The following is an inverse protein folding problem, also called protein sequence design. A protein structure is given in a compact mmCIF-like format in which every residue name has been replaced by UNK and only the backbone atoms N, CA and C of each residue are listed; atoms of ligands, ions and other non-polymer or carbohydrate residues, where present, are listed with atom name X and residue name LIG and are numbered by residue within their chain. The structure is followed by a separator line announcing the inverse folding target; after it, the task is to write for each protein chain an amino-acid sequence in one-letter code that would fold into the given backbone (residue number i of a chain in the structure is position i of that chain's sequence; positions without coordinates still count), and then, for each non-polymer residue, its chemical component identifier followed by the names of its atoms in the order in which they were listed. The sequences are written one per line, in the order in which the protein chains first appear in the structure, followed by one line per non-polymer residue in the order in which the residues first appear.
data_IF_752307956075
#
_entry.id   IF_752307956075
#
_cell.length_a   1.000
_cell.length_b   1.000
_cell.length_c   1.000
_cell.angle_alpha   90.00
_cell.angle_beta   90.00
_cell.angle_gamma   90.00
#
_symmetry.space_group_name_H-M   'P 1'
#
loop_
_entity.id
_entity.type
_entity.pdbx_description
1 polymer ?
#
# COMPACT_ATOMS: atom_id res chain seq x y z
N UNK A 1 -16.98 -0.83 18.45
CA UNK A 1 -16.07 0.28 17.56
C UNK A 1 -15.63 -0.11 16.54
N UNK A 2 -15.74 1.01 15.76
CA UNK A 2 -15.29 1.00 14.03
C UNK A 2 -14.18 1.51 14.29
N UNK A 3 -13.49 0.39 13.49
CA UNK A 3 -12.20 0.65 13.42
C UNK A 3 -11.68 1.73 11.92
N UNK A 4 -12.59 1.01 10.68
CA UNK A 4 -12.42 1.61 9.46
C UNK A 4 -14.06 2.49 9.02
N UNK A 5 -14.10 3.26 8.78
CA UNK A 5 -15.44 3.93 7.95
C UNK A 5 -15.40 5.00 7.54
N UNK A 6 -16.56 5.52 6.73
CA UNK A 6 -16.33 6.64 5.53
C UNK A 6 -16.88 7.94 6.01
N UNK A 7 -16.95 7.56 7.56
CA UNK A 7 -17.07 9.19 8.65
C UNK A 7 -15.86 10.36 7.96
N UNK A 8 -14.58 9.82 7.08
CA UNK A 8 -13.50 10.68 6.59
C UNK A 8 -13.27 9.85 5.67
N UNK A 9 -12.34 10.95 5.29
CA UNK A 9 -11.94 10.87 3.77
C UNK A 9 -10.60 10.18 3.84
N UNK A 10 -9.31 10.33 4.90
CA UNK A 10 -7.58 10.08 5.25
C UNK A 10 -7.74 8.49 4.74
N UNK A 11 -8.68 7.74 4.90
CA UNK A 11 -8.39 6.32 4.57
C UNK A 11 -8.37 5.92 2.96
N UNK A 12 -9.08 6.92 2.30
CA UNK A 12 -9.05 6.96 1.14
C UNK A 12 -7.50 7.79 0.99
N UNK A 13 -7.56 9.02 0.97
CA UNK A 13 -6.16 9.66 0.81
C UNK A 13 -5.12 8.88 1.12
N UNK A 14 -4.84 8.08 2.34
CA UNK A 14 -3.63 7.32 2.41
C UNK A 14 -3.56 5.59 1.69
N UNK A 15 -4.34 5.28 1.05
CA UNK A 15 -4.39 4.00 -0.03
C UNK A 15 -3.26 4.12 -1.00
N UNK A 16 -3.01 2.91 -0.82
CA UNK A 16 -1.77 2.69 -2.16
C UNK A 16 -2.27 2.36 -3.19
N UNK A 17 -1.58 3.25 -4.08
CA UNK A 17 -2.12 2.80 -5.64
C UNK A 17 -1.04 2.43 -6.66
N UNK A 18 -0.96 2.11 -7.68
CA UNK A 18 0.01 1.84 -8.93
C UNK A 18 -0.02 2.71 -9.70
N UNK A 19 0.54 3.96 -9.70
CA UNK A 19 0.32 4.77 -11.42
C UNK A 19 1.22 4.06 -12.62
N UNK A 20 1.29 3.96 -13.39
CA UNK A 20 2.05 4.13 -14.91
C UNK A 20 1.70 4.69 -15.72
N UNK A 21 3.32 5.09 -16.57
CA UNK A 21 3.37 5.87 -17.56
C UNK A 21 2.96 5.20 -18.68
N UNK A 22 1.56 5.08 -19.21
CA UNK A 22 1.21 4.74 -20.50
C UNK A 22 1.89 4.65 -21.96
N UNK A 23 2.83 6.01 -22.18
CA UNK A 23 3.60 6.61 -23.08
C UNK A 23 4.73 5.84 -22.93
N UNK A 24 5.24 5.48 -21.40
CA UNK A 24 6.52 4.77 -21.58
C UNK A 24 5.76 2.68 -21.87
N UNK A 25 4.98 2.75 -21.43
CA UNK A 25 4.42 1.19 -21.65
C UNK A 25 4.46 1.10 -22.78
N UNK A 26 3.94 2.02 -23.92
CA UNK A 26 3.54 2.01 -25.46
C UNK A 26 4.83 1.51 -26.32
N UNK A 27 6.30 2.80 -25.65
CA UNK A 27 7.12 2.63 -26.03
C UNK A 27 8.11 1.68 -26.55
N UNK A 28 8.09 0.88 -25.09
CA UNK A 28 8.48 -0.83 -24.87
C UNK A 28 7.38 -1.94 -25.82
N UNK A 29 6.24 -1.66 -26.18
CA UNK A 29 5.42 -2.52 -27.21
C UNK A 29 4.78 -3.20 -26.11
N UNK A 30 4.39 -2.83 -24.56
CA UNK A 30 3.10 -2.96 -24.57
C UNK A 30 2.13 -2.28 -24.36
N UNK A 31 0.12 -2.41 -24.41
CA UNK A 31 -0.61 -1.48 -24.52
C UNK A 31 -1.36 -1.95 -23.23
N UNK A 32 -1.38 -0.31 -23.11
CA UNK A 32 -2.40 -0.29 -21.61
C UNK A 32 -3.53 -0.80 -21.61
N UNK A 33 -4.49 -1.37 -22.50
CA UNK A 33 -5.82 -2.02 -22.37
C UNK A 33 -5.33 -3.49 -21.74
N UNK A 34 -4.51 -4.06 -22.00
CA UNK A 34 -3.64 -5.53 -21.59
C UNK A 34 -3.24 -5.65 -19.58
N UNK A 35 -2.75 -4.24 -19.43
CA UNK A 35 -2.70 -3.96 -17.61
C UNK A 35 -3.99 -4.40 -17.19
N UNK A 36 -5.21 -3.05 -17.66
CA UNK A 36 -6.61 -3.41 -17.19
C UNK A 36 -7.18 -5.04 -17.48
N UNK A 37 -7.04 -5.35 -18.59
CA UNK A 37 -7.53 -6.66 -18.67
C UNK A 37 -6.46 -7.76 -17.96
N UNK A 38 -5.76 -7.59 -17.47
CA UNK A 38 -4.78 -8.40 -16.88
C UNK A 38 -5.28 -8.18 -14.98
N UNK A 39 -5.70 -7.00 -14.69
CA UNK A 39 -6.15 -6.83 -13.76
C UNK A 39 -7.82 -7.76 -13.46
N UNK A 40 -8.91 -7.27 -14.43
CA UNK A 40 -10.21 -7.86 -14.56
C UNK A 40 -10.16 -9.79 -14.45
N UNK A 41 -8.94 -10.12 -15.40
CA UNK A 41 -8.47 -11.48 -14.92
C UNK A 41 -7.97 -12.51 -13.99
N UNK A 42 -7.90 -11.59 -13.17
CA UNK A 42 -7.14 -11.88 -11.80
C UNK A 42 -5.61 -12.39 -11.90
N UNK A 43 -4.85 -11.33 -12.90
CA UNK A 43 -3.36 -11.99 -13.59
C UNK A 43 -2.40 -10.75 -13.37
N UNK A 44 -2.73 -9.71 -12.86
CA UNK A 44 -2.19 -8.54 -12.52
C UNK A 44 -0.74 -9.03 -11.10
N UNK A 45 -0.35 -9.17 -11.09
CA UNK A 45 1.44 -9.41 -10.19
C UNK A 45 2.26 -9.23 -9.86
N UNK A 46 3.07 -9.20 -8.89
CA UNK A 46 3.92 -8.62 -8.41
C UNK A 46 5.29 -9.26 -9.41
N UNK A 47 4.86 -10.61 -9.89
CA UNK A 47 5.82 -10.98 -11.53
C UNK A 47 5.16 -10.14 -11.93
N UNK A 48 4.27 -10.29 -12.82
CA UNK A 48 4.17 -9.33 -14.20
C UNK A 48 4.66 -7.85 -13.95
N UNK A 49 4.32 -7.83 -12.67
CA UNK A 49 5.01 -5.80 -12.57
C UNK A 49 6.30 -5.85 -12.80
N UNK A 50 6.77 -6.74 -12.58
CA UNK A 50 8.48 -6.89 -11.88
C UNK A 50 9.12 -7.40 -13.12
N UNK A 51 8.38 -7.97 -14.08
CA UNK A 51 8.96 -8.29 -15.23
C UNK A 51 8.62 -6.98 -16.36
N UNK A 52 8.22 -6.42 -16.10
CA UNK A 52 7.83 -4.89 -16.69
C UNK A 52 8.92 -3.78 -16.17
N UNK A 53 9.04 -4.03 -14.92
CA UNK A 53 10.01 -3.13 -14.31
C UNK A 53 11.38 -3.41 -14.57
N UNK A 54 11.99 -4.56 -14.68
CA UNK A 54 13.10 -5.10 -15.15
C UNK A 54 13.63 -4.61 -16.83
N UNK A 55 12.08 -4.78 -17.85
CA UNK A 55 12.40 -4.44 -19.03
C UNK A 55 12.79 -2.56 -19.17
N UNK A 56 12.21 -1.96 -18.52
CA UNK A 56 12.81 -0.32 -18.96
C UNK A 56 13.79 -0.31 -18.18
N UNK A 57 14.14 -0.39 -16.95
CA UNK A 57 15.43 0.16 -15.91
C UNK A 57 16.48 0.11 -17.59
N UNK A 58 17.11 1.30 -16.83
CA UNK A 58 18.13 1.13 -18.04
C UNK A 58 18.98 2.51 -17.39
N UNK A 59 20.40 2.04 -17.46
CA UNK A 59 21.73 3.12 -17.24
C UNK A 59 21.55 4.09 -18.12
N UNK A 60 21.10 4.86 -18.21
CA UNK A 60 20.75 6.03 -19.33
C UNK A 60 22.44 6.76 -19.79
N UNK A 61 23.17 7.00 -18.93
CA UNK A 61 24.58 7.93 -18.76
C UNK A 61 25.90 7.10 -19.35
N UNK A 62 25.12 5.55 -18.95
CA UNK A 62 26.63 4.17 -19.31
C UNK A 62 28.00 4.44 -18.39
N UNK A 63 27.27 5.34 -17.16
CA UNK A 63 28.40 5.22 -16.13
C UNK A 63 28.84 3.85 -15.26
N UNK A 64 27.84 3.25 -15.47
CA UNK A 64 27.73 1.84 -14.48
C UNK A 64 26.78 2.30 -12.97
N UNK A 65 26.49 3.84 -12.71
CA UNK A 65 25.36 3.68 -11.77
C UNK A 65 24.26 4.09 -11.75
N UNK A 66 23.44 3.30 -11.06
CA UNK A 66 21.58 4.04 -11.34
C UNK A 66 21.87 5.21 -10.35
N UNK A 67 21.39 6.48 -11.09
CA UNK A 67 20.85 7.55 -10.22
C UNK A 67 19.67 8.23 -11.07
N UNK A 68 19.54 9.35 -10.26
CA UNK A 68 17.86 9.64 -10.63
C UNK A 68 18.19 10.70 -11.95
N UNK A 69 18.84 10.36 -12.80
CA UNK A 69 19.02 10.53 -14.03
C UNK A 69 18.56 9.66 -15.28
N UNK A 70 18.62 8.17 -14.36
CA UNK A 70 18.40 7.26 -15.29
C UNK A 70 16.69 7.05 -14.88
N UNK A 71 16.32 5.78 -16.38
CA UNK A 71 15.32 4.95 -15.98
C UNK A 71 15.31 3.62 -15.17
N UNK A 72 13.64 4.02 -13.87
CA UNK A 72 13.51 3.12 -13.47
C UNK A 72 12.23 2.19 -13.81
N UNK A 73 12.40 1.28 -13.63
CA UNK A 73 10.76 0.61 -13.46
C UNK A 73 9.78 0.79 -12.53
N UNK A 74 10.16 1.23 -11.05
CA UNK A 74 9.29 1.42 -10.22
C UNK A 74 10.43 2.64 -9.40
N UNK A 75 9.84 4.18 -9.54
CA UNK A 75 9.49 4.71 -8.22
C UNK A 75 8.46 5.06 -6.79
N UNK A 76 9.28 5.18 -5.88
CA UNK A 76 8.04 5.49 -4.93
C UNK A 76 8.22 6.58 -3.93
N UNK A 77 7.28 6.64 -3.40
CA UNK A 77 7.23 7.89 -2.12
C UNK A 77 8.74 7.76 -1.36
N UNK A 78 8.98 8.48 -1.01
CA UNK A 78 10.72 9.14 0.11
C UNK A 78 10.06 8.36 1.18
N UNK A 79 8.81 8.20 2.08
CA UNK A 79 8.91 6.86 2.43
C UNK A 79 8.79 5.68 2.27
N UNK A 80 10.32 5.41 2.02
CA UNK A 80 10.61 4.03 1.46
C UNK A 80 9.93 2.80 2.05
N UNK A 81 9.38 3.10 3.59
CA UNK A 81 8.29 1.98 3.90
C UNK A 81 6.84 1.67 3.32
N UNK A 82 6.40 2.84 2.36
CA UNK A 82 5.56 2.86 1.92
C UNK A 82 5.76 1.54 0.77
N UNK A 83 7.07 1.03 0.31
CA UNK A 83 7.16 -0.27 -0.59
C UNK A 83 7.01 -1.10 0.35
N UNK A 84 7.63 -1.71 1.31
CA UNK A 84 8.13 -2.75 2.06
C UNK A 84 6.43 -3.22 2.81
N UNK A 85 5.79 -2.18 3.24
CA UNK A 85 4.22 -2.14 3.98
C UNK A 85 3.79 -2.42 2.55
N UNK A 86 3.34 -1.54 1.25
CA UNK A 86 2.33 -1.85 0.33
C UNK A 86 2.39 -3.18 -0.11
N UNK A 87 3.49 -3.98 -0.38
CA UNK A 87 4.01 -5.02 -0.76
C UNK A 87 3.75 -6.35 0.25
N UNK A 88 3.76 -6.17 0.84
CA UNK A 88 3.47 -7.08 2.65
C UNK A 88 1.89 -7.26 2.80
N UNK A 89 1.13 -5.67 2.67
CA UNK A 89 -0.75 -5.68 3.11
C UNK A 89 -0.59 -6.36 1.78
N UNK A 90 -0.05 -5.66 0.59
CA UNK A 90 -1.08 -6.23 -0.72
C UNK A 90 -1.25 -7.71 -1.21
N UNK A 91 -0.41 -8.10 -0.87
CA UNK A 91 0.01 -10.01 -0.65
C UNK A 91 -1.38 -10.58 0.28
N UNK A 92 -1.78 -9.74 1.14
CA UNK A 92 -2.80 -10.49 1.97
C UNK A 92 -1.75 -10.77 3.57
N UNK A 93 -0.74 -10.65 3.86
CA UNK A 93 -0.26 -11.06 5.09
C UNK A 93 -0.67 -10.45 6.06
N UNK A 94 -0.54 -10.97 7.12
CA UNK A 94 -1.04 -10.34 8.91
C UNK A 94 -0.65 -10.87 9.78
N UNK A 95 0.24 -9.78 10.14
CA UNK A 95 1.01 -9.95 11.40
C UNK A 95 0.25 -10.57 12.85
N UNK A 96 -0.64 -9.85 13.04
CA UNK A 96 -1.97 -10.29 14.08
C UNK A 96 -2.87 -10.61 13.76
N UNK A 97 -3.67 -11.76 14.55
CA UNK A 97 -4.81 -12.27 14.40
C UNK A 97 -5.75 -12.45 15.36
N UNK A 98 -6.90 -13.29 15.80
CA UNK A 98 -7.51 -13.35 16.65
C UNK A 98 -8.01 -14.92 17.10
N UNK A 99 -7.37 -15.41 18.72
CA UNK A 99 -8.16 -16.48 19.38
C UNK A 99 -9.32 -16.87 19.22
N UNK A 100 -9.23 -18.12 19.93
CA UNK A 100 -11.26 -18.34 19.85
C UNK A 100 -11.52 -17.67 20.37
N UNK A 101 -11.05 -16.92 21.51
CA UNK A 101 -12.00 -16.08 22.43
C UNK A 101 -12.24 -14.54 21.96
N UNK A 102 -11.42 -14.33 20.45
CA UNK A 102 -12.00 -13.44 19.59
C UNK A 102 -10.40 -12.07 20.39
N UNK A 103 -9.81 -12.56 21.54
CA UNK A 103 -8.64 -11.32 21.76
C UNK A 103 -7.48 -11.65 20.65
N UNK A 104 -6.72 -10.41 20.54
CA UNK A 104 -5.70 -10.55 19.60
C UNK A 104 -4.69 -11.22 19.71
N UNK A 105 -4.15 -11.97 18.78
CA UNK A 105 -2.26 -12.97 18.98
C UNK A 105 -1.77 -12.56 17.83
N UNK A 106 -0.24 -13.09 18.01
CA UNK A 106 0.59 -12.76 17.03
C UNK A 106 0.55 -13.81 16.38
N UNK A 107 0.47 -13.86 14.71
CA UNK A 107 0.21 -14.73 13.68
C UNK A 107 1.21 -14.94 12.29
N UNK A 108 2.48 -13.93 12.67
CA UNK A 108 3.44 -13.36 11.58
C UNK A 108 4.09 -14.77 11.38
N UNK A 109 4.36 -15.72 12.06
CA UNK A 109 5.23 -17.19 11.88
C UNK A 109 4.36 -17.76 10.79
N UNK A 110 3.87 -17.61 9.56
CA UNK A 110 3.47 -18.17 8.66
C UNK A 110 3.94 -17.98 7.57
N UNK A 111 4.30 -19.03 6.54
CA UNK A 111 5.10 -18.90 5.07
C UNK A 111 4.60 -18.23 4.09
N UNK A 112 2.81 -17.66 4.07
CA UNK A 112 2.29 -16.93 2.87
C UNK A 112 3.03 -15.39 4.28
N UNK A 113 3.43 -14.84 4.96
CA UNK A 113 3.89 -14.08 5.50
C UNK A 113 5.32 -13.68 5.36
N UNK A 114 6.17 -15.01 5.78
CA UNK A 114 7.34 -14.48 5.31
C UNK A 114 7.51 -14.51 3.64
N UNK A 115 6.95 -15.28 2.72
CA UNK A 115 6.84 -15.05 1.01
C UNK A 115 6.66 -13.13 0.86
N UNK A 116 5.93 -12.52 1.35
CA UNK A 116 4.79 -11.46 1.19
C UNK A 116 6.58 -10.68 1.59
N UNK A 117 7.16 -11.09 2.65
CA UNK A 117 8.29 -9.92 3.46
C UNK A 117 9.50 -10.39 2.66
N UNK A 118 9.61 -11.40 2.16
CA UNK A 118 10.88 -12.13 0.98
C UNK A 118 10.68 -10.92 -0.39
N UNK A 119 9.26 -11.25 -1.21
CA UNK A 119 8.87 -10.37 -2.31
C UNK A 119 9.20 -9.04 -1.95
N UNK A 120 8.96 -8.63 -0.45
CA UNK A 120 9.07 -6.77 -0.47
C UNK A 120 10.66 -6.58 -0.51
N UNK A 121 11.66 -7.62 0.06
CA UNK A 121 13.07 -7.58 -0.02
C UNK A 121 13.50 -7.72 -1.59
N UNK A 122 12.91 -8.40 -1.77
CA UNK A 122 13.25 -8.61 -3.46
C UNK A 122 12.98 -7.21 -4.50
N UNK A 123 11.80 -6.83 -4.57
CA UNK A 123 11.10 -5.86 -5.15
C UNK A 123 12.66 -4.62 -4.46
N UNK A 124 12.82 -4.27 -2.95
CA UNK A 124 13.52 -3.43 -2.92
C UNK A 124 14.60 -3.68 -3.27
N UNK A 125 15.41 -4.66 -3.56
CA UNK A 125 17.04 -5.03 -4.08
C UNK A 125 17.06 -5.11 -4.99
N UNK A 126 15.95 -5.03 -5.94
CA UNK A 126 16.20 -5.23 -7.67
C UNK A 126 16.87 -4.80 -8.33
N UNK A 127 17.28 -3.47 -8.10
CA UNK A 127 18.40 -2.30 -8.81
C UNK A 127 16.66 -1.61 -9.71
N UNK A 128 15.57 -2.02 -10.16
CA UNK A 128 14.76 -1.62 -10.83
C UNK A 128 13.78 -1.01 -10.13
N UNK A 129 14.15 -0.11 -9.18
CA UNK A 129 13.53 0.54 -7.23
C UNK A 129 14.51 2.00 -7.73
N UNK A 130 13.55 2.85 -7.45
CA UNK A 130 14.77 4.65 -7.32
C UNK A 130 13.99 4.44 -6.14
N UNK A 131 14.86 4.29 -5.19
CA UNK A 131 15.25 4.41 -3.42
C UNK A 131 15.90 5.47 -2.90
N UNK A 132 15.04 6.33 -1.41
CA UNK A 132 16.07 7.24 -1.44
C UNK A 132 16.52 8.13 -1.87
N UNK A 133 16.14 9.38 -2.46
CA UNK A 133 16.57 10.63 -3.26
C UNK A 133 15.79 11.53 -2.73
N UNK A 134 16.55 12.29 -1.70
CA UNK A 134 15.73 12.92 -0.56
C UNK A 134 15.07 14.17 -1.61
N UNK A 135 13.43 14.18 -1.34
CA UNK A 135 12.39 15.41 -2.17
C UNK A 135 12.32 14.73 -3.66
N UNK A 136 12.69 13.34 -4.23
CA UNK A 136 12.89 13.71 -5.68
C UNK A 136 11.81 12.09 -6.54
N UNK A 137 11.48 11.39 -5.95
CA UNK A 137 10.65 10.40 -6.49
C UNK A 137 9.33 10.16 -7.10
N UNK A 138 8.74 11.05 -6.89
CA UNK A 138 7.37 11.43 -7.93
C UNK A 138 8.01 12.55 -8.88
N UNK A 139 8.86 13.30 -9.21
CA UNK A 139 9.60 14.34 -9.98
C UNK A 139 10.79 13.15 -10.89
N UNK A 140 10.50 11.92 -10.75
CA UNK A 140 11.24 11.02 -11.57
C UNK A 140 10.18 10.46 -12.75
N UNK A 141 9.30 10.13 -12.21
CA UNK A 141 7.44 10.02 -12.38
C UNK A 141 7.17 10.81 -13.27
N UNK A 142 7.07 11.53 -12.94
CA UNK A 142 6.56 13.18 -13.54
C UNK A 142 7.21 13.63 -15.00
N UNK A 143 8.51 13.11 -14.75
CA UNK A 143 9.36 13.76 -15.77
C UNK A 143 9.71 12.16 -16.99
N UNK A 144 8.64 11.67 -16.89
CA UNK A 144 8.61 10.65 -17.60
C UNK A 144 9.89 9.41 -17.81
N UNK A 145 10.67 9.27 -16.58
CA UNK A 145 11.73 8.48 -16.27
C UNK A 145 11.26 6.96 -15.75
N UNK A 146 10.43 6.81 -15.36
CA UNK A 146 9.62 6.15 -14.53
C UNK A 146 8.26 5.09 -14.99
N UNK A 147 8.34 3.85 -15.30
CA UNK A 147 7.08 3.16 -15.67
C UNK A 147 6.41 2.94 -14.60
N UNK A 148 6.72 2.77 -13.54
CA UNK A 148 5.64 3.02 -11.92
C UNK A 148 5.74 3.98 -11.26
N UNK A 149 4.81 4.69 -10.44
CA UNK A 149 4.81 5.02 -9.71
C UNK A 149 3.97 4.13 -8.10
N UNK A 150 4.68 3.67 -7.26
CA UNK A 150 3.59 3.45 -5.70
C UNK A 150 3.58 4.47 -5.23
N UNK A 151 2.25 5.41 -5.01
CA UNK A 151 2.30 6.25 -3.80
C UNK A 151 1.28 6.19 -3.50
N UNK A 152 0.92 7.08 -2.51
CA UNK A 152 -0.93 6.96 -1.87
C UNK A 152 -1.76 7.66 -2.57
N UNK A 153 -3.20 7.53 -2.24
CA UNK A 153 -3.80 8.43 -3.68
C UNK A 153 -4.05 9.27 -3.64
N UNK A 154 -4.16 10.33 -2.28
CA UNK A 154 -3.66 11.90 -2.06
C UNK A 154 -1.99 12.71 -3.11
N UNK A 155 -0.95 11.28 -3.34
CA UNK A 155 -0.38 11.53 -4.63
C UNK A 155 -0.26 12.08 -5.86
N UNK A 156 -1.67 11.88 -6.22
CA UNK A 156 -1.74 12.09 -7.71
C UNK A 156 -2.01 12.97 -7.61
N UNK A 157 -2.12 14.16 -7.46
CA UNK A 157 -2.70 15.90 -7.55
C UNK A 157 -1.06 15.53 -7.57
N UNK A 158 0.26 15.25 -7.31
CA UNK A 158 1.42 15.67 -7.62
C UNK A 158 1.92 15.12 -9.11
N UNK A 159 0.97 14.91 -10.10
CA UNK A 159 0.89 14.62 -11.24
C UNK A 159 0.42 15.19 -12.50
N UNK A 160 -0.05 16.36 -11.48
CA UNK A 160 -0.69 17.62 -12.63
C UNK A 160 -0.02 18.17 -13.71
N UNK A 161 1.70 18.22 -13.27
CA UNK A 161 2.73 18.72 -14.23
C UNK A 161 3.30 17.64 -15.39
N UNK A 162 2.66 16.69 -15.61
CA UNK A 162 2.99 15.41 -15.86
C UNK A 162 2.72 15.41 -17.11
N UNK A 163 3.41 15.33 -18.26
CA UNK A 163 2.76 15.26 -19.37
C UNK A 163 2.51 14.42 -20.47
N UNK A 164 2.86 13.33 -20.20
CA UNK A 164 3.01 11.73 -20.52
C UNK A 164 1.11 11.33 -20.01
N UNK A 165 0.75 10.92 -21.02
CA UNK A 165 -0.25 10.13 -20.01
C UNK A 165 -0.57 8.81 -19.20
N UNK A 166 -1.10 8.75 -18.35
CA UNK A 166 -1.07 7.53 -17.42
C UNK A 166 -1.89 7.27 -16.82
N UNK A 167 -2.00 6.01 -16.22
CA UNK A 167 -3.33 5.10 -15.68
C UNK A 167 -3.36 4.45 -14.55
N UNK A 168 -4.11 4.37 -13.70
CA UNK A 168 -3.79 3.82 -12.49
C UNK A 168 -4.36 2.50 -12.13
N UNK A 169 -3.71 1.00 -11.37
CA UNK A 169 -3.67 0.12 -11.16
C UNK A 169 -3.96 0.00 -9.56
N UNK A 170 -5.05 -1.15 -9.45
CA UNK A 170 -4.76 -1.48 -7.96
C UNK A 170 -3.14 -2.21 -7.76
N UNK A 171 -2.91 -2.70 -6.31
CA UNK A 171 -1.74 -2.72 -6.00
C UNK A 171 -1.75 -4.40 -6.70
N UNK A 172 -0.98 -4.76 -7.02
CA UNK A 172 -0.55 -6.26 -7.21
C UNK A 172 -0.67 -7.07 -6.86
N UNK A 173 -1.35 -8.33 -6.97
CA UNK A 173 -1.79 -9.96 -6.47
C UNK A 173 0.06 -10.21 -5.74
N UNK A 174 0.07 -10.66 -4.85
CA UNK A 174 1.47 -12.10 -4.80
C UNK A 174 1.13 -13.05 -6.00
N UNK A 175 0.28 -13.90 -6.10
CA UNK A 175 0.19 -14.33 -7.35
C UNK A 175 -1.20 -14.48 -8.00
N UNK A 176 -1.48 -15.54 -8.86
CA UNK A 176 -3.04 -15.38 -9.53
C UNK A 176 -3.92 -16.29 -8.23
N UNK A 177 -3.30 -16.75 -7.63
CA UNK A 177 -4.36 -17.65 -6.22
C UNK A 177 -4.46 -16.78 -5.43
N UNK A 178 -4.61 -15.30 -5.04
CA UNK A 178 -4.56 -14.52 -4.45
C UNK A 178 -6.29 -13.72 -4.88
N UNK A 179 -7.36 -14.29 -4.30
CA UNK A 179 -8.48 -13.87 -4.46
C UNK A 179 -8.94 -12.59 -5.03
N UNK A 180 -8.49 -11.17 -3.87
CA UNK A 180 -8.83 -9.95 -4.26
C UNK A 180 -7.48 -9.15 -4.43
N UNK A 181 -7.37 -8.15 -5.31
CA UNK A 181 -6.92 -6.92 -5.13
C UNK A 181 -7.09 -6.51 -3.91
N UNK A 182 -5.80 -6.47 -3.04
CA UNK A 182 -6.15 -5.67 -1.62
C UNK A 182 -5.16 -4.23 -1.34
N UNK A 183 -5.55 -3.35 -1.19
CA UNK A 183 -5.14 -2.12 -1.19
C UNK A 183 -4.84 -1.16 -0.01
N UNK A 184 -3.74 -1.66 0.21
CA UNK A 184 -3.42 -0.73 1.60
C UNK A 184 -3.60 0.39 1.72
N UNK A 185 -4.64 0.90 3.04
CA UNK A 185 -4.42 2.20 3.78
C UNK A 185 -3.33 1.97 5.04
N UNK A 186 -2.95 3.03 4.85
CA UNK A 186 -1.64 3.58 6.12
C UNK A 186 -2.11 4.31 6.83
N UNK A 187 -2.24 4.24 8.20
CA UNK A 187 -2.54 5.50 9.25
C UNK A 187 -4.08 5.47 9.29
N UNK A 188 -4.80 4.57 8.59
CA UNK A 188 -6.09 4.95 9.03
C UNK A 188 -6.78 6.02 10.11
N UNK A 189 -6.62 6.69 10.01
CA UNK A 189 -7.43 7.91 11.04
C UNK A 189 -8.56 6.97 12.07
N UNK A 190 -8.30 6.47 12.96
CA UNK A 190 -9.28 5.07 13.56
C UNK A 190 -10.04 6.70 14.28
N UNK A 191 -11.30 5.89 15.22
CA UNK A 191 -12.15 7.32 15.59
C UNK A 191 -12.32 6.08 17.01
N UNK A 192 -11.84 6.81 18.41
CA UNK A 192 -11.71 5.78 19.55
C UNK A 192 -13.49 6.66 20.71
N UNK A 193 -13.91 5.75 21.07
CA UNK A 193 -14.46 6.87 22.22
C UNK A 193 -13.95 6.38 23.52
N UNK A 194 -13.98 7.12 24.22
CA UNK A 194 -13.72 7.33 25.43
C UNK A 194 -14.24 6.36 26.25
N UNK A 195 -13.41 5.38 27.58
CA UNK A 195 -14.94 4.39 28.66
C UNK A 195 -15.48 5.70 29.09
N UNK A 196 -15.30 6.70 29.60
CA UNK A 196 -15.78 8.07 29.88
C UNK A 196 -17.05 8.78 29.13
N UNK A 197 -17.15 8.39 28.12
CA UNK A 197 -18.09 8.27 27.44
C UNK A 197 -19.75 8.33 27.59
N UNK A 198 -20.38 9.37 28.03
CA UNK A 198 -21.35 9.24 28.77
C UNK A 198 -23.14 8.80 28.16
N UNK A 199 -22.37 8.95 26.37
CA UNK A 199 -23.72 8.20 25.84
C UNK A 199 -23.28 7.89 24.91
N UNK A 200 -22.67 5.94 24.53
CA UNK A 200 -22.08 5.31 23.34
C UNK A 200 -22.83 5.32 22.20
N UNK A 201 -24.07 4.95 23.00
CA UNK A 201 -25.39 4.62 21.54
C UNK A 201 -25.80 6.21 20.88
N UNK A 202 -25.28 7.05 21.58
CA UNK A 202 -25.98 8.10 20.90
C UNK A 202 -24.47 8.46 19.72
N UNK A 203 -23.18 8.38 20.53
CA UNK A 203 -21.91 8.65 19.69
C UNK A 203 -22.08 7.54 18.69
N UNK A 204 -22.11 6.49 18.83
CA UNK A 204 -22.15 5.44 17.54
C UNK A 204 -23.12 5.76 16.28
N UNK A 205 -24.52 5.95 17.11
CA UNK A 205 -25.63 6.68 15.72
C UNK A 205 -24.88 7.64 14.85
N UNK A 206 -24.73 8.56 15.39
CA UNK A 206 -23.68 9.60 14.92
C UNK A 206 -22.78 9.18 14.12
N UNK A 207 -21.63 8.72 14.63
CA UNK A 207 -20.73 8.29 13.27
C UNK A 207 -21.08 6.93 12.40
N UNK A 208 -22.14 6.30 12.44
CA UNK A 208 -22.75 5.59 11.34
C UNK A 208 -23.54 6.27 10.65
N UNK A 209 -24.20 7.89 10.86
CA UNK A 209 -24.95 8.72 10.24
C UNK A 209 -23.72 9.54 9.34
N UNK A 210 -22.52 9.93 10.08
CA UNK A 210 -21.51 10.13 9.31
C UNK A 210 -20.76 9.58 8.69
N UNK A 211 -20.68 7.91 8.76
CA UNK A 211 -20.18 7.49 7.25
C UNK A 211 -21.32 6.89 6.41
N UNK A 212 -22.53 7.22 6.38
CA UNK A 212 -23.34 6.84 5.49
C UNK A 212 -23.38 7.93 4.72
N UNK A 213 -23.46 9.34 5.01
CA UNK A 213 -22.77 10.39 4.61
C UNK A 213 -22.45 10.59 3.61
N UNK A 214 -20.81 10.50 4.60
CA UNK A 214 -19.70 10.33 3.67
C UNK A 214 -19.72 9.27 2.68
N UNK A 215 -19.71 8.27 2.78
CA UNK A 215 -19.82 6.83 1.40
C UNK A 215 -20.69 7.47 0.29
N UNK A 216 -21.95 8.08 0.52
CA UNK A 216 -23.15 8.66 -0.18
C UNK A 216 -22.41 9.73 -0.89
N UNK A 217 -22.21 10.38 -0.16
CA UNK A 217 -22.26 12.03 -1.19
C UNK A 217 -20.33 12.50 -0.86
N UNK A 218 -20.10 12.24 -0.04
CA UNK A 218 -18.40 12.74 -0.25
C UNK A 218 -17.12 11.67 -0.93
N UNK A 219 -17.80 10.48 -1.14
CA UNK A 219 -16.79 9.69 -1.58
C UNK A 219 -16.99 9.68 -2.89
N UNK A 220 -18.16 9.73 -3.67
CA UNK A 220 -17.95 9.89 -4.87
C UNK A 220 -17.76 11.34 -5.13
N UNK A 221 -17.98 12.35 -4.96
CA UNK A 221 -17.26 13.76 -5.33
C UNK A 221 -15.58 13.52 -4.90
N UNK A 222 -15.18 13.11 -4.17
CA UNK A 222 -14.14 12.62 -4.17
C UNK A 222 -13.37 12.06 -5.23
N UNK A 223 -14.06 11.04 -5.69
CA UNK A 223 -13.44 10.35 -6.73
C UNK A 223 -13.60 11.42 -7.96
N UNK A 224 -14.63 12.24 -8.23
CA UNK A 224 -15.20 13.15 -9.61
C UNK A 224 -13.68 14.55 -9.31
N UNK A 225 -13.52 14.79 -7.80
CA UNK A 225 -12.69 16.22 -7.81
C UNK A 225 -11.29 14.97 -7.93
N UNK A 226 -10.77 13.95 -7.53
CA UNK A 226 -9.75 13.35 -7.97
C UNK A 226 -8.97 13.04 -9.14
N UNK A 227 -10.19 12.47 -10.19
CA UNK A 227 -10.56 11.94 -11.31
C UNK A 227 -10.32 13.89 -12.51
N UNK A 228 -10.54 14.78 -12.02
CA UNK A 228 -10.27 16.32 -12.64
C UNK A 228 -8.89 16.47 -12.73
N UNK A 229 -7.97 15.72 -12.10
CA UNK A 229 -6.67 16.21 -11.53
C UNK A 229 -5.77 15.19 -13.21
N UNK A 230 -6.29 14.44 -13.64
CA UNK A 230 -5.83 13.38 -14.50
C UNK A 230 -6.75 14.11 -15.79
N UNK A 231 -5.11 14.36 -16.14
CA UNK A 231 -5.42 14.95 -17.82
C UNK A 231 -6.37 14.06 -18.74
N UNK A 232 -5.88 13.04 -18.50
CA UNK A 232 -6.26 11.64 -19.63
C UNK A 232 -7.81 11.10 -18.67
N UNK A 233 -9.00 11.30 -19.35
CA UNK A 233 -10.45 10.89 -18.74
C UNK A 233 -10.02 9.27 -19.32
N UNK A 234 -9.67 8.39 -18.86
CA UNK A 234 -9.30 7.08 -19.07
C UNK A 234 -10.39 6.14 -18.25
N UNK A 235 -11.41 5.87 -18.73
CA UNK A 235 -12.72 5.06 -18.44
C UNK A 235 -12.08 3.85 -17.13
N UNK A 236 -11.20 3.13 -17.71
CA UNK A 236 -10.59 2.11 -17.15
C UNK A 236 -10.04 2.43 -15.73
N UNK A 237 -9.14 3.96 -15.70
CA UNK A 237 -8.67 3.70 -14.93
C UNK A 237 -10.17 4.31 -13.10
N UNK A 238 -10.77 4.97 -13.74
CA UNK A 238 -11.98 5.19 -13.07
C UNK A 238 -12.57 3.87 -12.40
N UNK A 239 -12.44 2.64 -13.22
CA UNK A 239 -13.18 1.21 -12.45
C UNK A 239 -12.48 0.79 -11.58
N UNK A 240 -10.11 1.20 -12.12
CA UNK A 240 -9.29 0.65 -11.14
C UNK A 240 -9.28 1.20 -10.09
N UNK A 241 -9.89 2.90 -9.60
CA UNK A 241 -10.41 3.53 -8.57
C UNK A 241 -11.78 2.84 -7.86
N UNK A 242 -12.26 2.21 -8.16
CA UNK A 242 -13.24 1.72 -7.87
C UNK A 242 -13.13 0.26 -7.37
N UNK A 243 -12.00 -0.35 -7.71
CA UNK A 243 -11.75 -1.51 -7.55
C UNK A 243 -10.82 -1.06 -5.83
N UNK A 244 -9.79 -0.35 -6.16
CA UNK A 244 -8.93 0.08 -5.18
C UNK A 244 -10.10 0.11 -3.58
N UNK A 245 -10.74 0.99 -4.07
CA UNK A 245 -11.57 1.60 -2.69
C UNK A 245 -12.38 0.78 -2.16
N UNK A 246 -12.67 -0.29 -2.74
CA UNK A 246 -13.59 -1.73 -1.87
C UNK A 246 -12.53 -2.73 -1.51
N UNK A 247 -11.33 -2.61 -1.73
CA UNK A 247 -10.87 -3.57 -0.99
C UNK A 247 -9.29 -2.89 -0.36
N UNK A 248 -9.89 -1.85 0.34
CA UNK A 248 -9.36 -1.44 1.59
C UNK A 248 -8.50 -2.42 2.82
N UNK A 249 -7.50 -2.60 3.05
CA UNK A 249 -6.83 -3.26 4.03
C UNK A 249 -6.25 -2.22 5.39
N UNK A 250 -6.10 -2.30 6.31
CA UNK A 250 -5.69 -1.94 7.32
C UNK A 250 -4.75 -2.51 8.01
N UNK A 251 -4.19 -2.19 8.79
CA UNK A 251 -2.91 -3.05 9.45
C UNK A 251 -3.40 -2.84 10.83
N UNK A 252 -3.71 -3.98 11.84
CA UNK A 252 -3.71 -3.89 12.87
C UNK A 252 -2.59 -3.80 13.77
N UNK A 253 -1.50 -4.57 13.32
CA UNK A 253 -0.32 -4.57 13.43
C UNK A 253 0.34 -3.07 13.86
N UNK A 254 0.60 -2.32 12.95
CA UNK A 254 1.27 -0.99 13.34
C UNK A 254 0.80 -0.22 14.14
N UNK A 255 -0.64 -0.55 14.70
CA UNK A 255 -1.84 0.19 15.64
C UNK A 255 -1.15 0.22 17.22
N UNK A 256 -0.95 -1.47 17.00
CA UNK A 256 -1.34 -1.75 18.62
C UNK A 256 0.13 -2.57 18.97
N UNK A 257 0.78 -2.96 18.46
CA UNK A 257 2.73 -3.28 18.59
C UNK A 257 3.33 -2.75 17.21
N UNK A 258 3.27 -1.41 16.76
CA UNK A 258 4.05 -0.97 16.14
C UNK A 258 5.57 -1.41 16.07
N UNK A 259 5.80 -1.10 17.49
CA UNK A 259 7.74 -1.42 17.66
C UNK A 259 8.09 -2.72 17.37
N UNK A 260 7.12 -3.70 17.07
CA UNK A 260 7.35 -5.11 16.94
C UNK A 260 6.52 -5.43 15.19
N UNK A 261 5.43 -5.31 15.32
CA UNK A 261 5.15 -5.98 14.24
C UNK A 261 4.61 -5.02 12.97
N UNK A 262 4.71 -3.69 12.98
CA UNK A 262 4.31 -2.18 12.59
C UNK A 262 5.36 -2.60 11.27
N UNK A 263 4.68 -2.28 10.36
CA UNK A 263 5.27 -2.47 8.69
C UNK A 263 6.32 -1.88 8.25
N UNK A 264 6.37 -0.21 8.88
CA UNK A 264 7.59 0.60 8.90
C UNK A 264 9.01 0.34 9.61
N UNK A 265 8.63 -0.89 10.47
CA UNK A 265 9.75 -1.26 11.64
C UNK A 265 10.09 -2.59 10.73
N UNK A 266 9.27 -3.36 10.29
CA UNK A 266 9.14 -4.57 9.43
C UNK A 266 10.79 -4.29 8.43
N UNK A 267 9.99 -3.01 7.57
CA UNK A 267 10.74 -2.20 6.39
C UNK A 267 12.29 -2.19 7.53
N UNK A 268 12.35 -1.07 8.24
CA UNK A 268 13.82 -0.66 8.59
C UNK A 268 14.17 -1.96 9.06
N UNK A 269 14.09 -2.95 9.77
CA UNK A 269 14.76 -3.93 10.38
C UNK A 269 15.11 -5.42 9.32
N UNK A 270 13.78 -5.64 8.70
CA UNK A 270 14.54 -6.50 7.50
C UNK A 270 14.28 -6.47 6.35
N UNK A 271 13.22 -5.23 5.45
CA UNK A 271 13.53 -5.15 4.09
C UNK A 271 14.41 -4.51 3.84
N UNK A 272 15.20 -3.51 4.02
CA UNK A 272 15.74 -2.44 3.94
C UNK A 272 17.09 -3.27 4.29
N UNK A 273 17.52 -3.76 5.10
CA UNK A 273 18.56 -4.69 5.28
C UNK A 273 19.30 -5.40 3.85
N UNK A 274 20.77 -5.43 4.15
CA UNK A 274 21.39 -6.00 2.97
C UNK A 274 21.06 -7.35 3.04
N UNK A 275 20.72 -8.13 4.20
CA UNK A 275 20.46 -9.60 3.88
C UNK A 275 19.09 -9.78 4.70
N UNK A 276 18.48 -10.79 3.99
CA UNK A 276 17.09 -11.11 4.26
C UNK A 276 17.22 -11.52 5.69
N UNK A 277 16.16 -11.42 6.80
CA UNK A 277 16.53 -11.70 8.28
C UNK A 277 15.48 -11.87 8.60
N UNK A 278 13.63 -12.52 8.21
CA UNK A 278 12.78 -12.46 8.88
C UNK A 278 12.47 -13.55 10.01
N UNK A 279 13.33 -14.87 9.76
CA UNK A 279 13.38 -15.68 10.78
C UNK A 279 13.73 -15.40 11.95
N UNK A 280 15.26 -15.00 11.69
CA UNK A 280 15.74 -14.48 13.00
C UNK A 280 15.27 -12.96 13.89
N UNK A 281 14.81 -12.22 13.33
CA UNK A 281 13.93 -11.41 13.30
C UNK A 281 12.66 -11.45 14.31
N UNK A 282 11.52 -12.39 13.59
CA UNK A 282 10.51 -13.26 14.52
C UNK A 282 11.20 -14.26 16.18
N UNK A 283 12.18 -14.70 15.63
CA UNK A 283 12.86 -15.19 16.75
C UNK A 283 13.15 -14.42 17.83
N UNK A 284 13.91 -13.51 17.45
CA UNK A 284 14.81 -11.86 18.59
C UNK A 284 13.05 -11.58 18.99
N UNK A 285 12.13 -11.04 18.07
CA UNK A 285 11.30 -10.00 18.58
C UNK A 285 9.75 -11.00 19.17
N UNK A 286 9.50 -12.22 18.82
CA UNK A 286 8.09 -12.76 19.70
C UNK A 286 8.39 -12.64 21.08
N UNK A 287 9.03 -13.30 21.62
CA UNK A 287 9.07 -12.91 23.23
C UNK A 287 8.46 -11.73 23.97
N UNK A 288 9.30 -10.62 23.47
CA UNK A 288 8.87 -9.09 23.60
C UNK A 288 7.85 -8.85 23.16
N UNK A 289 7.58 -9.13 22.37
CA UNK A 289 5.81 -8.76 21.39
C UNK A 289 4.73 -9.32 21.93
N UNK A 290 4.98 -10.42 22.39
CA UNK A 290 3.96 -11.12 23.28
C UNK A 290 3.50 -10.84 24.31
N UNK A 291 4.94 -10.53 25.35
CA UNK A 291 4.62 -9.34 27.12
C UNK A 291 4.24 -8.40 26.34
N UNK A 292 4.35 -7.72 25.41
CA UNK A 292 3.46 -6.13 25.47
C UNK A 292 1.97 -6.40 24.91
N UNK A 293 1.86 -7.07 24.50
CA UNK A 293 0.51 -7.95 23.85
C UNK A 293 -0.73 -8.50 24.65
N UNK A 294 0.36 -8.78 26.02
CA UNK A 294 -0.59 -9.40 27.14
C UNK A 294 -0.80 -8.51 27.94
N UNK A 295 0.14 -7.32 28.05
CA UNK A 295 -0.03 -6.10 28.96
C UNK A 295 -1.53 -5.35 28.40
N UNK A 296 -1.78 -5.61 26.93
CA UNK A 296 -2.92 -4.84 26.33
C UNK A 296 -3.79 -5.59 26.33
N UNK A 297 -4.28 -7.13 26.74
CA UNK A 297 -5.17 -8.19 26.89
C UNK A 297 -5.54 -8.02 28.08
N UNK A 298 -4.58 -8.11 29.06
CA UNK A 298 -4.88 -7.84 30.32
C UNK A 298 -5.36 -6.42 31.05
N UNK A 299 -5.09 -5.03 30.22
CA UNK A 299 -6.04 -4.00 30.14
C UNK A 299 -7.91 -3.53 29.63
N UNK A 300 -7.66 -4.94 28.61
CA UNK A 300 -8.82 -4.99 27.82
C UNK A 300 -9.46 -5.62 28.73
N UNK A 301 -9.46 -7.08 29.36
CA UNK A 301 -10.18 -7.94 30.19
C UNK A 301 -10.64 -7.50 31.43
N UNK A 302 -9.75 -6.06 31.80
CA UNK A 302 -9.89 -5.77 33.47
C UNK A 302 -11.53 -4.14 32.82
N UNK A 303 -11.59 -3.64 31.65
CA UNK A 303 -12.80 -2.96 31.53
C UNK A 303 -14.27 -3.33 30.45
#
# INVERSE_FOLDING_TARGET
YFTLGSYNILSLNYTMAVIFNSKMLEDFGHQKDELYSDVDSGKWTYDKMRGLMTEVTADLDGDGKMTAADRYGLSCFYQTCSLGTTTVLSCGANMMGKDESGFPILIWDREDTANAVQLAFDIYHSGDVLLNQEGYTAHNFVAGNSLFLSTFFMGITSLSEMQDDYGVLPCPKRDEAQEKYLNPTIDPAWVLLPIACRDPEFSGAVLEQLSFNGWKSVQGAYRDVTLKYKKTRDENSIRMIDLIFSNLVADVGSTYLYDWCGYDYIYGNVVSKKDFGWASYIEKKSKPANAELDKIIAFLAES
#
